data_IF_852905878977
#
_entry.id   IF_852905878977
#
_cell.length_a   1.000
_cell.length_b   1.000
_cell.length_c   1.000
_cell.angle_alpha   90.00
_cell.angle_beta   90.00
_cell.angle_gamma   90.00
#
_symmetry.space_group_name_H-M   'P 1'
#
loop_
_entity.id
_entity.type
_entity.pdbx_description
1 polymer ?
#
# COMPACT_ATOMS: atom_id res chain seq x y z
N UNK A 1 -7.57 20.48 -16.77
CA UNK A 1 -8.27 19.18 -17.56
C UNK A 1 -8.20 18.59 -15.60
N UNK A 2 -9.34 17.63 -15.59
CA UNK A 2 -9.72 17.45 -14.31
C UNK A 2 -10.34 15.88 -14.34
N UNK A 3 -9.70 15.22 -14.09
CA UNK A 3 -9.68 13.62 -14.09
C UNK A 3 -11.09 13.31 -13.03
N UNK A 4 -12.15 12.58 -14.24
CA UNK A 4 -13.59 12.21 -13.70
C UNK A 4 -13.22 11.07 -12.47
N UNK A 5 -14.08 10.65 -11.96
CA UNK A 5 -14.44 9.56 -11.41
C UNK A 5 -14.26 8.07 -12.60
N UNK A 6 -15.26 8.65 -13.87
CA UNK A 6 -15.12 8.02 -14.41
C UNK A 6 -13.64 7.51 -15.55
N UNK A 7 -13.50 8.48 -15.64
CA UNK A 7 -11.43 8.53 -16.29
C UNK A 7 -10.64 7.71 -15.10
N UNK A 8 -10.68 7.70 -13.74
CA UNK A 8 -9.94 6.64 -13.03
C UNK A 8 -10.83 5.05 -12.82
N UNK A 9 -12.04 5.01 -12.86
CA UNK A 9 -12.77 3.68 -12.97
C UNK A 9 -11.76 2.89 -14.68
N UNK A 10 -12.12 4.02 -15.61
CA UNK A 10 -11.29 3.52 -17.02
C UNK A 10 -9.92 3.03 -16.58
N UNK A 11 -9.27 3.37 -16.14
CA UNK A 11 -7.47 2.80 -16.11
C UNK A 11 -7.77 1.29 -15.33
N UNK A 12 -7.28 0.35 -15.81
CA UNK A 12 -7.93 -1.14 -15.61
C UNK A 12 -6.62 -1.67 -14.50
N UNK A 13 -7.36 -2.41 -13.54
CA UNK A 13 -6.11 -2.27 -12.28
C UNK A 13 -4.89 -2.93 -12.89
N UNK A 14 -3.92 -1.71 -12.67
CA UNK A 14 -2.52 -1.97 -12.55
C UNK A 14 -1.81 -1.49 -14.12
N UNK A 15 -2.63 -0.79 -15.42
CA UNK A 15 -2.12 -0.32 -16.24
C UNK A 15 -1.51 0.73 -16.18
N UNK A 16 -2.14 1.64 -15.51
CA UNK A 16 -1.19 3.03 -14.93
C UNK A 16 -0.34 2.61 -14.20
N UNK A 17 -0.08 1.74 -13.72
CA UNK A 17 1.63 0.66 -12.90
C UNK A 17 1.78 -0.20 -13.53
N UNK A 18 1.48 -0.19 -14.74
CA UNK A 18 2.35 -1.34 -15.77
C UNK A 18 3.78 -0.81 -16.35
N UNK A 19 4.26 0.24 -15.54
CA UNK A 19 5.19 0.97 -15.97
C UNK A 19 6.46 -0.32 -15.90
N UNK A 20 7.32 -0.11 -16.09
CA UNK A 20 8.88 -1.10 -15.91
C UNK A 20 9.50 -1.80 -14.58
N UNK A 21 8.69 -0.86 -13.32
CA UNK A 21 9.00 -1.19 -12.23
C UNK A 21 8.48 -1.96 -11.73
N UNK A 22 6.98 -2.58 -11.85
CA UNK A 22 6.90 -2.64 -11.09
C UNK A 22 5.62 -4.49 -11.78
N UNK A 23 6.25 -4.79 -13.27
CA UNK A 23 5.20 -6.61 -13.68
C UNK A 23 5.78 -7.75 -13.45
N UNK A 24 6.49 -7.08 -12.31
CA UNK A 24 7.21 -8.75 -12.20
C UNK A 24 6.82 -9.05 -10.68
N UNK A 25 6.81 -8.08 -9.50
CA UNK A 25 6.99 -7.98 -7.90
C UNK A 25 5.66 -8.68 -7.53
N UNK A 26 5.30 -10.44 -7.06
CA UNK A 26 4.40 -11.19 -6.15
C UNK A 26 4.24 -10.53 -4.96
N UNK A 27 4.97 -9.60 -4.71
CA UNK A 27 4.85 -9.11 -3.51
C UNK A 27 4.17 -7.71 -3.10
N UNK A 28 3.80 -6.62 -4.22
CA UNK A 28 3.34 -5.73 -4.35
C UNK A 28 2.06 -6.27 -4.89
N UNK A 29 0.86 -5.60 -4.24
CA UNK A 29 -0.95 -5.33 -4.67
C UNK A 29 -1.15 -4.66 -5.11
N UNK A 30 -1.91 -4.17 -6.57
CA UNK A 30 -2.54 -3.25 -6.59
C UNK A 30 -3.89 -3.42 -6.57
N UNK A 31 -5.22 -3.24 -5.81
CA UNK A 31 -6.05 -4.05 -5.77
C UNK A 31 -6.91 -3.20 -6.55
N UNK A 32 -8.00 -3.97 -7.89
CA UNK A 32 -8.49 -2.94 -8.03
C UNK A 32 -9.93 -1.88 -8.06
N UNK A 33 -10.25 -0.93 -8.50
CA UNK A 33 -11.79 -0.36 -8.01
C UNK A 33 -12.51 -1.29 -7.62
N UNK A 34 -12.98 -2.00 -8.64
CA UNK A 34 -13.92 -2.55 -8.02
C UNK A 34 -14.21 -3.46 -7.43
N UNK A 35 -12.80 -3.81 -7.35
CA UNK A 35 -12.79 -4.77 -5.78
C UNK A 35 -12.59 -3.86 -4.19
N UNK A 36 -12.10 -3.05 -4.47
CA UNK A 36 -11.83 -1.93 -3.45
C UNK A 36 -13.43 -1.65 -3.12
N UNK A 37 -14.28 -1.04 -4.21
CA UNK A 37 -15.88 -0.72 -4.15
C UNK A 37 -16.65 -2.50 -3.47
N UNK A 38 -16.34 -3.16 -3.80
CA UNK A 38 -17.06 -4.60 -3.04
C UNK A 38 -16.51 -4.67 -2.01
N UNK A 39 -15.29 -4.34 -1.33
CA UNK A 39 -14.63 -4.48 0.13
C UNK A 39 -15.51 -2.93 0.89
N UNK A 40 -15.66 -1.83 0.41
CA UNK A 40 -15.85 -0.49 0.67
C UNK A 40 -17.52 -0.97 1.24
N UNK A 41 -18.28 -1.13 0.39
CA UNK A 41 -19.46 -1.02 0.25
C UNK A 41 -20.98 -2.34 0.92
N UNK A 42 -19.88 -3.47 1.13
CA UNK A 42 -20.52 -4.49 2.10
C UNK A 42 -20.75 -4.24 3.47
N UNK A 43 -21.63 -4.47 4.20
CA UNK A 43 -22.04 -4.18 5.50
C UNK A 43 -21.10 -5.46 6.34
N UNK A 44 -20.11 -5.30 7.59
CA UNK A 44 -18.88 -5.69 7.82
C UNK A 44 -20.03 -7.03 8.82
N UNK A 45 -20.29 -7.94 8.37
CA UNK A 45 -21.02 -9.28 8.99
C UNK A 45 -19.81 -10.35 8.66
N UNK A 46 -20.01 -10.92 9.96
CA UNK A 46 -18.93 -11.89 10.57
C UNK A 46 -19.80 -13.21 10.01
N UNK A 47 -21.41 -12.93 9.57
CA UNK A 47 -22.08 -14.91 9.15
C UNK A 47 -21.14 -15.49 8.14
N UNK A 48 -20.83 -16.94 8.39
CA UNK A 48 -19.73 -17.18 7.25
C UNK A 48 -20.23 -17.73 5.91
N UNK A 49 -21.80 -17.08 5.72
CA UNK A 49 -22.36 -17.15 4.08
C UNK A 49 -22.16 -16.03 3.27
N UNK A 50 -22.31 -14.47 3.91
CA UNK A 50 -21.84 -13.35 3.97
C UNK A 50 -20.09 -13.43 3.48
N UNK A 51 -19.54 -13.80 4.11
CA UNK A 51 -17.75 -14.25 3.90
C UNK A 51 -17.82 -14.67 2.72
N UNK A 52 -18.42 -15.90 2.71
CA UNK A 52 -17.71 -16.94 1.51
C UNK A 52 -18.58 -16.57 0.22
N UNK A 53 -19.44 -15.51 -0.05
CA UNK A 53 -19.70 -14.82 -0.91
C UNK A 53 -19.21 -13.53 -1.09
N UNK A 54 -18.63 -12.77 -0.71
CA UNK A 54 -18.00 -12.11 -0.52
C UNK A 54 -16.60 -12.44 -1.30
N UNK A 55 -15.84 -13.27 -0.82
CA UNK A 55 -14.58 -13.73 -0.68
C UNK A 55 -14.66 -14.25 -2.90
N UNK A 56 -15.48 -15.24 -2.51
CA UNK A 56 -16.39 -15.75 -4.28
C UNK A 56 -16.01 -14.30 -4.99
N UNK A 57 -16.87 -13.54 -4.87
CA UNK A 57 -16.60 -12.55 -5.84
C UNK A 57 -15.88 -11.58 -5.95
N UNK A 58 -14.64 -11.09 -4.75
CA UNK A 58 -13.53 -10.50 -4.91
C UNK A 58 -12.61 -11.28 -5.55
N UNK A 59 -12.02 -12.51 -5.62
CA UNK A 59 -11.35 -13.53 -6.38
C UNK A 59 -12.11 -13.78 -8.18
N UNK A 60 -13.12 -13.67 -8.05
CA UNK A 60 -13.80 -13.79 -9.70
C UNK A 60 -13.48 -12.25 -10.37
N UNK A 61 -13.47 -10.99 -9.50
CA UNK A 61 -13.06 -9.69 -9.67
C UNK A 61 -11.46 -9.78 -9.81
N UNK A 62 -11.03 -10.72 -8.88
CA UNK A 62 -9.71 -10.69 -9.25
C UNK A 62 -8.45 -11.80 -10.34
N UNK A 63 -9.55 -12.37 -11.10
CA UNK A 63 -9.47 -12.93 -12.39
C UNK A 63 -8.04 -12.64 -12.45
N UNK A 64 -7.81 -11.64 -12.68
CA UNK A 64 -6.21 -11.01 -14.11
C UNK A 64 -5.45 -10.80 -13.44
N UNK A 65 -5.57 -10.09 -11.55
CA UNK A 65 -4.58 -10.14 -10.59
C UNK A 65 -3.77 -11.17 -10.21
N UNK A 66 -4.55 -12.00 -9.35
CA UNK A 66 -4.78 -13.09 -9.04
C UNK A 66 -3.89 -12.80 -7.29
N UNK A 67 -4.63 -11.36 -7.26
CA UNK A 67 -3.69 -10.92 -5.70
C UNK A 67 -4.37 -11.66 -4.54
N UNK A 68 -5.49 -11.30 -4.47
CA UNK A 68 -6.23 -12.10 -3.46
C UNK A 68 -5.91 -13.61 -2.58
N UNK A 69 -5.46 -14.82 -4.01
CA UNK A 69 -5.24 -15.34 -3.64
C UNK A 69 -4.14 -16.49 -2.52
N UNK A 70 -3.10 -15.65 -2.27
CA UNK A 70 -2.38 -16.12 -1.78
C UNK A 70 -1.61 -14.56 -0.71
N UNK A 71 -2.23 -14.40 0.11
CA UNK A 71 -2.08 -13.56 0.92
C UNK A 71 -1.08 -13.25 1.61
N UNK A 72 -0.53 -14.67 2.32
CA UNK A 72 0.59 -14.77 2.99
C UNK A 72 2.19 -14.19 1.49
N UNK A 73 2.06 -14.10 0.60
CA UNK A 73 3.04 -13.49 -0.59
C UNK A 73 2.68 -12.46 -0.38
N UNK A 74 1.94 -11.59 -0.23
CA UNK A 74 1.63 -10.38 -0.29
C UNK A 74 2.47 -9.50 0.64
N UNK A 75 3.00 -8.56 0.58
CA UNK A 75 3.99 -7.78 1.46
C UNK A 75 3.15 -6.28 1.66
N UNK A 76 2.89 -5.86 0.33
CA UNK A 76 2.24 -4.48 0.36
C UNK A 76 0.62 -4.59 -0.41
N UNK A 77 -0.24 -4.03 -0.71
CA UNK A 77 -1.60 -4.45 -0.76
C UNK A 77 -1.95 -2.61 -0.86
N UNK A 78 -2.09 -2.20 -2.02
CA UNK A 78 -2.64 -0.53 -2.00
C UNK A 78 -3.63 -0.62 -2.87
N UNK A 79 -4.79 -0.14 -2.35
CA UNK A 79 -6.50 -0.13 -1.96
C UNK A 79 -6.64 1.01 -2.10
N UNK A 80 -7.38 1.28 -3.10
CA UNK A 80 -7.95 2.82 -3.44
C UNK A 80 -9.19 2.68 -2.82
N UNK A 81 -9.80 3.89 -1.80
CA UNK A 81 -10.76 3.59 -1.08
C UNK A 81 -12.02 5.17 -1.39
N UNK A 82 -12.96 4.73 -1.77
CA UNK A 82 -14.16 6.12 -2.63
C UNK A 82 -15.01 5.47 -1.20
N UNK A 83 -15.86 7.19 -0.78
CA UNK A 83 -16.69 7.11 -0.11
C UNK A 83 -17.11 8.80 0.37
N UNK A 84 -18.18 9.12 0.01
CA UNK A 84 -18.19 10.50 0.50
C UNK A 84 -17.84 11.81 -0.40
N UNK A 85 -18.09 11.31 -1.56
CA UNK A 85 -17.45 11.52 -3.23
C UNK A 85 -16.22 11.87 -2.66
N UNK A 86 -15.07 11.46 -2.36
CA UNK A 86 -14.16 11.47 -1.84
C UNK A 86 -13.21 10.25 -2.23
N UNK A 87 -11.80 10.38 -2.64
CA UNK A 87 -10.57 9.03 -2.66
C UNK A 87 -9.76 9.29 -1.59
N UNK A 88 -8.94 8.45 -1.25
CA UNK A 88 -8.11 8.26 -0.68
C UNK A 88 -7.52 6.73 -0.87
N UNK A 89 -6.27 6.80 -0.30
CA UNK A 89 -5.59 5.36 -0.17
C UNK A 89 -5.00 4.51 1.26
N UNK A 90 -5.89 3.01 1.04
CA UNK A 90 -5.34 2.54 2.19
C UNK A 90 -4.61 1.29 1.76
N UNK A 91 -3.57 1.24 2.88
CA UNK A 91 -2.47 0.12 2.70
C UNK A 91 -2.60 -0.74 3.27
N UNK A 92 -2.35 -1.81 2.95
CA UNK A 92 -2.56 -2.91 3.33
C UNK A 92 -0.70 -3.52 3.56
N UNK A 93 -0.30 -3.61 4.77
CA UNK A 93 1.22 -3.81 5.62
C UNK A 93 1.56 -4.90 5.76
N UNK A 94 2.30 -5.96 5.56
CA UNK A 94 2.39 -7.88 5.61
C UNK A 94 4.09 -7.73 5.90
N UNK A 95 4.42 -7.27 7.64
CA UNK A 95 5.90 -7.72 7.93
C UNK A 95 6.09 -8.99 8.28
N UNK A 96 7.14 -9.25 8.12
CA UNK A 96 7.23 -10.56 8.51
C UNK A 96 7.95 -10.77 9.84
N UNK A 97 8.47 -9.45 10.47
CA UNK A 97 9.00 -9.30 11.87
C UNK A 97 7.93 -8.55 12.93
N UNK A 98 6.70 -8.70 12.39
CA UNK A 98 5.43 -8.28 12.86
C UNK A 98 4.05 -9.37 13.35
N UNK A 99 4.05 -8.82 14.75
CA UNK A 99 2.83 -9.81 15.23
C UNK A 99 1.60 -9.42 14.41
N UNK A 100 1.29 -8.34 13.92
CA UNK A 100 0.11 -7.85 13.15
C UNK A 100 0.52 -7.03 12.11
N UNK A 101 -0.54 -7.33 10.76
CA UNK A 101 -1.20 -6.73 9.74
C UNK A 101 -0.91 -4.84 10.08
N UNK A 102 -0.12 -3.78 9.59
CA UNK A 102 -0.72 -2.68 9.56
C UNK A 102 -1.29 -1.72 8.38
N UNK A 103 -2.30 -1.00 8.77
CA UNK A 103 -3.22 -0.76 7.80
C UNK A 103 -3.16 0.99 7.79
N UNK A 104 -2.45 1.38 6.86
CA UNK A 104 -1.79 3.49 6.59
C UNK A 104 -2.79 3.07 5.41
N UNK A 105 -3.46 4.38 6.17
CA UNK A 105 -4.81 5.78 5.58
C UNK A 105 -3.78 6.41 5.54
N UNK A 106 -3.84 6.96 3.85
CA UNK A 106 -3.68 8.31 3.39
C UNK A 106 -4.47 8.84 2.70
N UNK A 107 -5.32 10.50 3.79
CA UNK A 107 -5.98 11.17 3.23
C UNK A 107 -5.55 12.42 2.43
N UNK A 108 -5.59 12.95 1.48
CA UNK A 108 -5.27 14.14 1.12
C UNK A 108 -5.97 14.89 1.41
N UNK A 109 -7.12 14.88 1.75
CA UNK A 109 -8.11 16.26 2.04
C UNK A 109 -8.23 16.46 3.55
N UNK A 110 -7.98 17.64 4.23
CA UNK A 110 -7.89 17.57 5.72
C UNK A 110 -9.20 17.58 6.82
N UNK A 111 -10.47 17.72 5.62
CA UNK A 111 -11.34 17.81 6.19
C UNK A 111 -12.16 16.75 5.62
N UNK A 112 -11.66 15.68 5.52
CA UNK A 112 -12.62 14.33 4.94
C UNK A 112 -12.00 13.37 5.91
N UNK A 113 -11.73 13.20 7.25
CA UNK A 113 -11.87 12.62 7.78
C UNK A 113 -12.85 12.38 8.67
N UNK A 114 -14.33 13.10 8.08
CA UNK A 114 -15.32 12.59 8.13
C UNK A 114 -15.38 11.10 8.58
N UNK A 115 -16.65 11.20 9.64
CA UNK A 115 -16.21 9.31 10.26
C UNK A 115 -16.99 8.40 9.31
N UNK A 116 -17.99 8.81 7.96
CA UNK A 116 -18.18 8.54 6.99
C UNK A 116 -17.16 7.47 6.30
N UNK A 117 -16.34 8.43 5.63
CA UNK A 117 -14.82 7.94 4.58
C UNK A 117 -13.96 6.66 5.76
N UNK A 118 -13.60 7.23 6.69
CA UNK A 118 -13.08 6.39 7.49
C UNK A 118 -13.39 5.46 7.72
N UNK A 119 -14.76 5.24 8.08
CA UNK A 119 -16.16 4.06 8.36
C UNK A 119 -15.45 3.44 6.92
N UNK A 120 -15.65 3.67 5.63
CA UNK A 120 -15.36 3.15 4.62
C UNK A 120 -13.85 2.67 4.25
N UNK A 121 -13.26 3.04 4.89
CA UNK A 121 -11.77 2.56 4.97
C UNK A 121 -11.54 1.35 6.14
N UNK A 122 -12.09 1.53 7.32
CA UNK A 122 -12.39 0.21 8.37
C UNK A 122 -13.00 -0.76 7.50
N UNK A 123 -14.23 -0.99 6.93
CA UNK A 123 -15.22 -1.80 6.57
C UNK A 123 -13.97 -2.24 5.45
N UNK A 124 -13.74 -1.69 4.26
CA UNK A 124 -12.73 -2.18 3.41
C UNK A 124 -11.13 -3.10 3.95
N UNK A 125 -11.09 -2.47 4.95
CA UNK A 125 -9.96 -3.51 5.67
C UNK A 125 -10.71 -5.00 6.13
N UNK A 126 -11.37 -5.02 7.13
CA UNK A 126 -12.60 -6.12 7.97
C UNK A 126 -12.44 -7.23 6.51
N UNK A 127 -13.19 -6.52 5.01
CA UNK A 127 -13.64 -7.36 4.68
C UNK A 127 -12.61 -7.96 4.00
N UNK A 128 -11.35 -7.23 3.82
CA UNK A 128 -10.06 -7.78 3.17
C UNK A 128 -9.95 -9.19 3.82
N UNK A 129 -9.37 -8.59 5.00
CA UNK A 129 -9.13 -9.86 6.32
C UNK A 129 -9.94 -10.99 5.94
N UNK A 130 -11.24 -10.78 6.03
CA UNK A 130 -12.21 -11.83 5.46
C UNK A 130 -11.53 -12.76 4.41
N UNK A 131 -11.57 -12.21 3.27
CA UNK A 131 -11.01 -12.71 2.22
C UNK A 131 -9.85 -13.30 2.32
N UNK A 132 -8.92 -12.89 2.97
CA UNK A 132 -8.10 -13.11 3.32
C UNK A 132 -7.62 -14.49 3.76
N UNK A 133 -8.72 -14.41 4.79
CA UNK A 133 -9.03 -15.73 6.08
C UNK A 133 -9.80 -16.78 4.93
N UNK A 134 -10.50 -16.42 4.00
CA UNK A 134 -11.34 -18.00 3.16
C UNK A 134 -10.25 -18.10 1.99
N UNK A 135 -9.30 -17.58 1.81
CA UNK A 135 -7.99 -17.98 0.83
C UNK A 135 -7.27 -18.34 1.44
N UNK A 136 -6.33 -18.24 2.85
CA UNK A 136 -6.00 -19.14 3.67
C UNK A 136 -6.53 -19.47 5.49
N UNK A 137 -7.18 -20.24 5.39
CA UNK A 137 -7.56 -20.50 6.69
C UNK A 137 -6.84 -20.78 7.92
N UNK A 138 -5.18 -20.79 7.76
CA UNK A 138 -4.22 -20.67 8.41
C UNK A 138 -3.76 -18.84 9.48
N UNK A 139 -4.17 -17.98 8.14
CA UNK A 139 -4.27 -16.74 8.75
C UNK A 139 -5.38 -16.56 10.24
N UNK A 140 -4.78 -16.35 11.33
CA UNK A 140 -5.52 -15.75 12.23
C UNK A 140 -5.75 -14.33 12.46
N UNK A 141 -7.11 -14.36 12.05
CA UNK A 141 -7.35 -12.56 11.93
C UNK A 141 -8.82 -12.20 13.32
N UNK A 142 -8.40 -11.79 13.77
CA UNK A 142 -9.58 -11.56 14.53
C UNK A 142 -9.80 -10.18 14.53
N UNK A 143 -10.55 -9.40 15.16
CA UNK A 143 -11.12 -7.53 15.12
C UNK A 143 -10.07 -6.58 15.81
N UNK A 144 -9.68 -7.70 16.69
CA UNK A 144 -8.39 -6.51 17.20
C UNK A 144 -7.00 -6.85 16.82
N UNK A 145 -7.21 -7.72 15.53
CA UNK A 145 -5.35 -8.32 15.02
C UNK A 145 -5.21 -7.19 14.17
N UNK A 146 -5.10 -5.91 13.66
CA UNK A 146 -5.12 -4.73 13.05
C UNK A 146 -5.10 -3.14 13.62
N UNK A 147 -4.09 -2.73 13.08
CA UNK A 147 -4.01 -1.61 13.45
C UNK A 147 -4.29 -0.50 12.29
N UNK A 148 -5.19 0.38 12.68
CA UNK A 148 -5.47 1.55 11.10
C UNK A 148 -4.55 2.89 11.44
N UNK A 149 -4.15 3.25 11.31
CA UNK A 149 -2.82 4.42 11.28
C UNK A 149 -3.05 5.44 9.96
N UNK A 150 -3.46 6.71 10.23
CA UNK A 150 -3.54 7.69 9.76
C UNK A 150 -1.94 8.22 9.13
N UNK A 151 -1.69 8.32 7.94
CA UNK A 151 -0.55 8.73 7.44
C UNK A 151 -0.57 10.36 7.31
N UNK A 152 0.06 11.36 7.55
CA UNK A 152 0.45 12.75 6.73
C UNK A 152 0.90 12.45 5.48
N UNK A 153 0.39 12.80 4.57
CA UNK A 153 0.80 13.06 2.88
C UNK A 153 0.02 14.23 2.57
N UNK A 154 0.89 14.48 1.16
CA UNK A 154 0.53 16.10 0.28
C UNK A 154 -1.13 15.81 0.51
N UNK A 155 -1.42 17.00 0.81
CA UNK A 155 -2.94 18.13 1.21
C UNK A 155 -3.01 18.35 -0.60
N UNK A 156 -4.26 18.01 -0.98
CA UNK A 156 -5.11 19.18 -2.36
C UNK A 156 -5.05 20.21 -1.71
N UNK A 157 -4.71 20.94 -2.36
CA UNK A 157 -5.42 22.34 -2.79
C UNK A 157 -6.71 22.53 -3.26
N UNK A 158 -7.05 21.64 -4.27
CA UNK A 158 -8.26 21.88 -4.74
C UNK A 158 -9.74 20.48 -4.32
N UNK A 159 -10.46 20.41 -4.90
CA UNK A 159 -11.38 19.49 -4.27
C UNK A 159 -12.17 18.62 -5.26
N UNK A 160 -10.66 17.95 -6.29
CA UNK A 160 -11.36 17.24 -7.29
C UNK A 160 -9.66 16.19 -7.68
N UNK A 161 -8.78 16.66 -7.29
CA UNK A 161 -7.98 15.88 -7.31
C UNK A 161 -7.42 14.52 -6.33
N UNK A 162 -8.39 14.34 -5.60
CA UNK A 162 -8.19 12.96 -4.51
C UNK A 162 -7.76 11.55 -4.80
N UNK A 163 -8.32 11.31 -6.49
CA UNK A 163 -7.70 10.21 -6.59
C UNK A 163 -6.70 10.37 -7.87
N UNK A 164 -6.34 11.74 -8.35
CA UNK A 164 -4.86 12.00 -8.52
C UNK A 164 -3.79 11.91 -7.36
N UNK A 165 -3.87 12.33 -6.12
CA UNK A 165 -2.84 11.97 -5.26
C UNK A 165 -3.27 10.46 -4.60
N UNK A 166 -4.17 9.93 -4.92
CA UNK A 166 -4.43 8.09 -4.56
C UNK A 166 -3.41 7.59 -5.16
N UNK A 167 -3.01 7.53 -6.43
CA UNK A 167 -2.34 7.41 -7.63
C UNK A 167 -0.45 7.56 -7.58
N UNK A 168 -0.97 9.45 -6.97
CA UNK A 168 0.77 9.37 -6.92
C UNK A 168 1.20 8.93 -5.34
N UNK A 169 0.17 8.70 -4.09
CA UNK A 169 0.91 8.49 -2.88
C UNK A 169 1.45 7.05 -3.56
N UNK A 170 0.60 6.18 -3.73
CA UNK A 170 0.75 4.48 -4.33
C UNK A 170 2.33 4.51 -5.38
N UNK A 171 2.19 5.48 -6.63
CA UNK A 171 3.68 5.68 -7.08
C UNK A 171 4.95 5.82 -6.10
N UNK A 172 4.96 6.83 -5.57
CA UNK A 172 6.07 7.30 -4.29
C UNK A 172 5.85 6.23 -3.39
N UNK A 173 5.24 5.29 -2.77
CA UNK A 173 5.72 4.56 -2.03
C UNK A 173 5.92 3.49 -2.23
N UNK A 174 5.61 2.76 -3.65
CA UNK A 174 5.95 1.60 -4.49
C UNK A 174 7.26 1.90 -4.96
N UNK A 175 7.60 3.21 -5.32
CA UNK A 175 9.21 3.43 -5.80
C UNK A 175 10.52 3.71 -4.82
N UNK A 176 9.84 4.00 -3.89
CA UNK A 176 10.74 3.84 -2.35
C UNK A 176 10.52 2.18 -2.04
N UNK A 177 9.72 1.48 -1.76
CA UNK A 177 9.71 0.57 -2.00
C UNK A 177 10.52 -0.49 -2.63
N UNK A 178 10.55 -0.03 -4.00
CA UNK A 178 11.16 -0.71 -4.93
C UNK A 178 12.92 -0.62 -4.70
N UNK A 179 13.10 0.67 -4.77
CA UNK A 179 14.66 0.99 -4.04
C UNK A 179 15.09 0.43 -3.28
N UNK A 180 14.56 0.52 -2.17
CA UNK A 180 14.88 -0.29 -1.01
C UNK A 180 15.10 -1.71 -1.04
N UNK A 181 14.46 -2.43 -2.08
CA UNK A 181 14.87 -3.63 -2.24
C UNK A 181 15.88 -4.40 -3.52
N UNK A 182 16.17 -3.15 -4.59
CA UNK A 182 17.62 -3.20 -4.94
C UNK A 182 18.64 -2.83 -4.35
N UNK A 183 18.42 -2.07 -3.82
CA UNK A 183 19.74 -2.04 -2.27
C UNK A 183 20.16 -3.09 -1.38
N UNK A 184 19.15 -3.90 -1.91
CA UNK A 184 19.49 -5.58 -0.51
C UNK A 184 18.78 -4.72 0.81
N UNK A 185 18.50 -3.33 0.91
CA UNK A 185 18.41 -2.88 2.38
C UNK A 185 17.09 -3.80 2.84
N UNK A 186 16.63 -4.25 2.65
CA UNK A 186 15.02 -5.33 2.96
C UNK A 186 15.27 -7.00 3.31
N UNK A 187 16.71 -7.15 2.70
CA UNK A 187 16.98 -8.35 3.18
C UNK A 187 17.20 -8.99 4.71
N UNK A 188 16.85 -9.76 5.31
CA UNK A 188 17.53 -10.30 6.10
C UNK A 188 18.88 -10.27 6.63
N UNK A 189 19.30 -10.67 5.27
CA UNK A 189 20.84 -10.71 5.26
C UNK A 189 21.29 -9.42 5.60
N UNK A 190 21.20 -8.65 4.85
CA UNK A 190 21.44 -7.31 4.74
C UNK A 190 21.32 -6.26 6.32
N UNK A 191 19.73 -6.77 7.16
CA UNK A 191 19.75 -6.34 8.29
C UNK A 191 20.69 -6.88 9.41
N UNK A 192 20.83 -8.59 8.97
CA UNK A 192 22.20 -9.81 9.76
C UNK A 192 23.98 -8.50 9.30
N UNK A 193 23.88 -8.55 7.99
CA UNK A 193 25.34 -8.34 7.78
C UNK A 193 25.28 -6.86 8.57
N UNK A 194 24.43 -5.69 8.71
CA UNK A 194 24.41 -4.61 9.03
C UNK A 194 24.99 -4.53 10.66
N UNK A 195 23.94 -5.58 11.33
CA UNK A 195 24.91 -5.74 12.65
C UNK A 195 25.58 -6.75 12.74
N UNK A 196 26.41 -7.10 11.95
CA UNK A 196 27.95 -8.13 11.89
C UNK A 196 28.78 -6.93 11.85
N UNK A 197 28.59 -6.00 10.53
CA UNK A 197 29.50 -5.06 10.28
C UNK A 197 30.02 -3.99 11.35
N UNK A 198 28.80 -3.84 12.57
CA UNK A 198 28.66 -3.04 13.39
C UNK A 198 29.39 -3.71 14.67
N UNK A 199 29.55 -4.80 14.53
CA UNK A 199 29.89 -5.86 15.73
C UNK A 199 31.54 -6.34 15.14
N UNK A 200 32.17 -6.08 14.00
CA UNK A 200 33.46 -6.19 14.01
C UNK A 200 34.36 -4.89 14.07
N UNK A 201 33.83 -4.13 14.64
CA UNK A 201 34.70 -3.24 15.32
C UNK A 201 35.65 -3.42 16.83
N UNK A 202 36.12 -4.35 16.72
CA UNK A 202 37.17 -4.67 17.62
C UNK A 202 37.77 -3.19 17.82
N UNK A 203 37.88 -2.77 18.94
CA UNK A 203 38.74 -2.09 19.12
C UNK A 203 40.22 -2.61 19.35
N UNK A 204 41.59 -2.23 19.06
CA UNK A 204 42.55 -2.23 18.87
C UNK A 204 43.03 -2.43 20.27
N UNK A 205 43.52 -4.23 20.41
CA UNK A 205 44.15 -4.32 21.87
C UNK A 205 45.26 -3.69 22.67
N UNK A 206 44.53 -2.50 23.02
CA UNK A 206 45.37 -1.61 24.14
C UNK A 206 44.71 -1.49 25.99
N UNK A 207 45.43 -2.03 26.52
CA UNK A 207 46.11 -2.06 28.14
C UNK A 207 44.75 -1.22 28.61
N UNK A 208 44.04 -2.36 29.57
CA UNK A 208 43.23 -1.63 30.42
C UNK A 208 43.10 -0.55 31.34
N UNK A 209 42.64 0.50 31.63
CA UNK A 209 41.83 1.14 32.33
C UNK A 209 41.19 2.17 32.06
N UNK A 210 39.86 1.36 31.84
CA UNK A 210 38.55 2.98 32.10
C UNK A 210 37.30 2.25 31.93
N UNK A 211 36.44 2.95 32.84
CA UNK A 211 34.98 2.24 32.74
C UNK A 211 34.12 2.21 31.54
N UNK A 212 33.77 0.67 31.22
CA UNK A 212 32.64 0.13 30.37
C UNK A 212 31.19 1.10 30.47
N UNK A 213 31.22 2.37 29.74
CA UNK A 213 30.09 2.34 29.63
C UNK A 213 29.35 1.84 27.89
N UNK A 214 28.93 0.67 28.52
CA UNK A 214 28.30 0.08 27.32
C UNK A 214 26.38 1.14 26.51
N UNK A 215 27.94 1.65 25.82
CA UNK A 215 26.47 2.18 25.02
C UNK A 215 25.20 1.62 24.51
N UNK A 216 24.27 1.16 24.97
CA UNK A 216 23.46 0.65 24.65
C UNK A 216 22.71 1.38 23.61
N UNK A 217 22.79 1.07 22.46
CA UNK A 217 22.46 1.79 21.06
C UNK A 217 20.92 2.07 21.11
N UNK A 218 20.44 2.56 20.90
CA UNK A 218 18.86 2.83 20.90
C UNK A 218 18.02 2.24 19.93
N UNK A 219 17.43 1.18 19.88
CA UNK A 219 16.59 0.63 18.86
C UNK A 219 15.83 1.31 18.66
N UNK A 220 15.30 2.60 18.66
CA UNK A 220 14.87 4.05 18.04
C UNK A 220 15.16 4.11 16.71
N UNK A 221 16.43 3.91 16.20
CA UNK A 221 17.18 4.47 15.27
C UNK A 221 16.88 3.68 14.05
N UNK A 222 16.58 2.52 13.95
CA UNK A 222 16.22 1.66 13.23
C UNK A 222 14.33 1.78 12.75
N UNK A 223 13.66 1.73 13.64
CA UNK A 223 12.15 2.38 13.68
C UNK A 223 11.59 3.46 12.54
N UNK A 224 13.08 4.43 13.18
CA UNK A 224 13.33 5.80 12.34
C UNK A 224 13.12 5.41 11.04
N UNK A 225 13.93 4.93 10.54
CA UNK A 225 14.08 4.96 9.01
C UNK A 225 13.28 3.76 8.36
N UNK A 226 12.54 3.09 8.96
CA UNK A 226 10.77 2.42 8.33
C UNK A 226 9.63 3.75 8.33
N UNK A 227 9.63 4.33 9.53
CA UNK A 227 9.03 6.01 9.14
C UNK A 227 9.01 6.45 8.56
N UNK A 228 11.02 6.60 8.02
CA UNK A 228 10.53 7.91 6.55
C UNK A 228 10.32 6.95 5.59
N UNK A 229 10.13 5.66 5.31
CA UNK A 229 9.53 5.61 3.92
C UNK A 229 8.24 5.59 3.96
N UNK A 230 7.43 5.60 4.88
CA UNK A 230 6.08 5.67 4.83
C UNK A 230 5.61 6.96 5.18
N UNK A 231 6.12 7.89 5.36
CA UNK A 231 5.84 9.64 5.40
C UNK A 231 6.42 10.20 4.25
N UNK A 232 5.02 10.55 3.33
CA UNK A 232 5.37 11.38 2.37
C UNK A 232 5.26 12.86 2.69
N UNK A 233 5.92 13.50 2.29
CA UNK A 233 6.47 15.13 2.14
C UNK A 233 6.14 15.52 1.21
N UNK A 234 5.45 17.17 1.24
CA UNK A 234 5.27 17.81 0.21
C UNK A 234 6.54 17.87 -0.98
N UNK A 235 8.20 17.93 -0.46
CA UNK A 235 8.94 17.94 -1.00
C UNK A 235 9.14 16.63 -2.04
N UNK A 236 8.54 15.61 -1.24
CA UNK A 236 8.80 14.64 -2.12
C UNK A 236 7.59 14.12 -3.28
N UNK A 237 6.64 14.87 -3.13
CA UNK A 237 5.57 14.44 -3.90
C UNK A 237 5.80 14.99 -5.30
N UNK A 238 4.99 13.87 -7.00
CA UNK A 238 4.99 14.68 -7.75
C UNK A 238 4.28 15.85 -7.82
N UNK A 239 4.54 16.52 -8.42
CA UNK A 239 3.86 17.19 -8.60
C UNK A 239 2.32 17.10 -9.55
N UNK A 240 1.12 17.82 -9.06
CA UNK A 240 -0.10 16.76 -9.24
C UNK A 240 -0.30 17.14 -10.93
N UNK A 241 -0.03 17.94 -11.11
CA UNK A 241 -0.10 18.33 -13.03
C UNK A 241 0.81 17.34 -13.66
N UNK A 242 2.26 17.09 -13.10
CA UNK A 242 2.93 15.99 -13.90
C UNK A 242 2.38 14.24 -13.35
N UNK A 243 1.89 14.29 -12.61
CA UNK A 243 0.95 13.22 -12.40
C UNK A 243 -0.13 12.58 -13.08
N UNK A 244 -1.46 13.98 -13.63
CA UNK A 244 -2.18 14.21 -14.28
C UNK A 244 -2.10 13.81 -15.78
N UNK A 245 -0.65 14.51 -15.88
CA UNK A 245 -0.47 14.39 -17.54
C UNK A 245 0.19 12.61 -17.89
N UNK A 246 0.57 12.34 -16.37
CA UNK A 246 1.32 10.82 -16.97
C UNK A 246 -0.26 9.90 -17.43
N UNK A 247 -0.97 10.21 -16.03
CA UNK A 247 -2.04 9.34 -15.88
C UNK A 247 -2.90 9.46 -17.74
N UNK A 248 -3.12 11.03 -17.55
CA UNK A 248 -4.01 10.80 -18.63
C UNK A 248 -3.13 10.17 -20.58
N UNK A 249 -1.85 10.32 -20.55
CA UNK A 249 -0.88 9.47 -21.31
C UNK A 249 -1.57 7.97 -21.27
N UNK A 250 -1.49 7.50 -19.82
CA UNK A 250 -1.48 6.22 -19.81
C UNK A 250 -3.02 5.44 -20.45
N UNK A 251 -4.01 6.26 -20.22
CA UNK A 251 -5.15 6.13 -20.34
C UNK A 251 -5.80 5.94 -22.23
N UNK A 252 -4.92 7.08 -22.09
CA UNK A 252 -5.33 7.35 -24.06
C UNK A 252 -4.22 6.25 -24.41
N UNK A 253 -3.32 5.98 -23.97
CA UNK A 253 -2.40 4.81 -24.73
C UNK A 253 -2.76 3.93 -24.28
N UNK A 254 -3.50 3.10 -23.45
CA UNK A 254 -4.52 1.64 -23.53
C UNK A 254 -6.20 1.55 -24.09
N UNK A 255 -6.86 3.34 -23.98
CA UNK A 255 -7.93 2.85 -25.39
C UNK A 255 -7.61 3.36 -26.39
N UNK A 256 -6.65 3.62 -27.17
CA UNK A 256 -6.02 3.39 -28.40
C UNK A 256 -6.00 2.15 -28.71
N UNK A 257 -4.74 1.52 -28.10
CA UNK A 257 -4.75 -0.33 -28.66
C UNK A 257 -5.68 -0.28 -27.94
N UNK A 258 -6.55 -0.92 -27.69
CA UNK A 258 -8.34 -1.54 -27.60
C UNK A 258 -9.03 -0.92 -28.63
N UNK A 259 -9.25 0.14 -29.27
CA UNK A 259 -9.82 0.69 -30.34
C UNK A 259 -9.28 -0.36 -31.64
N UNK A 260 -7.48 -0.41 -31.81
CA UNK A 260 -6.74 -0.87 -32.92
C UNK A 260 -6.98 -2.46 -32.78
N UNK A 261 -7.32 -3.37 -31.64
CA UNK A 261 -7.68 -4.59 -31.57
C UNK A 261 -9.29 -5.38 -31.25
N UNK A 262 -9.95 -4.14 -31.47
CA UNK A 262 -11.17 -4.66 -31.56
C UNK A 262 -11.96 -3.95 -33.18
N UNK A 263 -10.77 -4.26 -34.06
CA UNK A 263 -11.07 -3.65 -35.66
C UNK A 263 -10.14 -4.67 -36.04
N UNK A 264 -9.76 -5.44 -35.59
CA UNK A 264 -9.59 -6.70 -36.21
C UNK A 264 -9.85 -7.91 -35.75
#
# INVERSE_FOLDING_TARGET
MTLSHTDIEALKPGEYLKHKHFRNNKKYVYVPVTIANLLTERAVDSDKKHIKDLASDANALDFETQCLKKPKSIRVAFIPIFGDDHWSLLVYRNLKHRPLPEFLHFNSHLNSTRENHTQCARTALINLLYVFRENDPSMTISKESYKLVMKNCPQQSNGNDCGVYVCMNAYILTSRLSKEEKEGRGSPLHALAKRLSLSSYSPPLGRRTDTLSYSEKNPNKDQNLEELLWKIKDKDAVQPDDMRTYLTNVIYSATFTRSASASL
#
